data_IF_517606066331
#
_entry.id   IF_517606066331
#
_cell.length_a   1.000
_cell.length_b   1.000
_cell.length_c   1.000
_cell.angle_alpha   90.00
_cell.angle_beta   90.00
_cell.angle_gamma   90.00
#
_symmetry.space_group_name_H-M   'P 1'
#
loop_
_entity.id
_entity.type
_entity.pdbx_description
1 polymer ?
#
# COMPACT_ATOMS: atom_id res chain seq x y z
N UNK A 1 -66.37 67.64 -51.02
CA UNK A 1 -65.08 68.34 -50.39
C UNK A 1 -64.64 66.90 -49.05
N UNK A 2 -63.77 65.98 -48.91
CA UNK A 2 -63.61 65.56 -47.96
C UNK A 2 -62.96 66.25 -47.55
N UNK A 3 -63.21 66.37 -46.05
CA UNK A 3 -62.34 67.34 -45.33
C UNK A 3 -60.62 66.85 -45.59
N UNK A 4 -59.54 67.84 -46.05
CA UNK A 4 -58.73 67.33 -45.98
C UNK A 4 -57.44 66.64 -44.56
N UNK A 5 -58.79 67.50 -43.82
CA UNK A 5 -57.84 66.97 -41.98
C UNK A 5 -58.40 65.88 -41.51
N UNK A 6 -59.47 65.12 -42.49
CA UNK A 6 -59.97 63.79 -42.11
C UNK A 6 -59.16 62.66 -43.08
N UNK A 7 -58.51 62.95 -44.18
CA UNK A 7 -57.61 62.10 -44.95
C UNK A 7 -56.50 61.96 -44.23
N UNK A 8 -56.46 63.24 -43.53
CA UNK A 8 -54.64 63.40 -43.02
C UNK A 8 -54.57 62.65 -41.48
N UNK A 9 -55.83 62.89 -40.95
CA UNK A 9 -55.75 62.11 -39.66
C UNK A 9 -55.88 60.39 -40.18
N UNK A 10 -56.39 59.93 -41.11
CA UNK A 10 -56.17 58.37 -41.36
C UNK A 10 -55.03 58.30 -41.96
N UNK A 11 -54.37 58.82 -42.67
CA UNK A 11 -52.80 58.87 -42.94
C UNK A 11 -51.90 58.48 -41.88
N UNK A 12 -52.37 59.69 -40.46
CA UNK A 12 -51.38 59.43 -39.79
C UNK A 12 -51.72 58.29 -38.62
N UNK A 13 -53.14 57.42 -38.56
CA UNK A 13 -53.51 56.41 -38.16
C UNK A 13 -53.04 55.11 -38.79
N UNK A 14 -52.88 55.08 -39.48
CA UNK A 14 -51.96 54.30 -40.78
C UNK A 14 -50.99 53.69 -40.20
N UNK A 15 -50.01 55.04 -40.52
CA UNK A 15 -48.67 55.31 -40.01
C UNK A 15 -48.55 54.58 -38.72
N UNK A 16 -49.31 55.03 -37.57
CA UNK A 16 -49.10 54.78 -36.59
C UNK A 16 -49.17 53.03 -36.21
N UNK A 17 -50.00 52.69 -36.57
CA UNK A 17 -50.45 51.23 -37.24
C UNK A 17 -48.93 50.45 -37.45
N UNK A 18 -48.44 50.90 -38.54
CA UNK A 18 -47.46 49.95 -38.93
C UNK A 18 -46.01 50.45 -38.12
N UNK A 19 -46.18 51.57 -37.52
CA UNK A 19 -45.01 51.74 -36.42
C UNK A 19 -45.13 50.99 -35.23
N UNK A 20 -46.49 51.20 -35.00
CA UNK A 20 -47.03 49.94 -33.67
C UNK A 20 -45.90 48.31 -33.97
N UNK A 21 -47.05 48.28 -34.81
CA UNK A 21 -46.47 46.81 -35.87
C UNK A 21 -44.61 46.41 -36.08
N UNK A 22 -44.23 47.34 -36.31
CA UNK A 22 -42.75 47.04 -36.30
C UNK A 22 -42.25 46.95 -35.14
N UNK A 23 -42.44 48.17 -33.83
CA UNK A 23 -42.13 47.75 -32.64
C UNK A 23 -42.40 46.72 -31.86
N UNK A 24 -43.71 45.91 -32.15
CA UNK A 24 -43.81 44.59 -31.89
C UNK A 24 -43.36 43.35 -32.26
N UNK A 25 -42.64 43.91 -33.67
CA UNK A 25 -42.00 42.89 -33.94
C UNK A 25 -40.33 43.23 -33.51
N UNK A 26 -39.83 43.75 -33.60
CA UNK A 26 -38.34 44.17 -33.44
C UNK A 26 -38.29 43.39 -31.61
N UNK A 27 -39.78 43.55 -30.95
CA UNK A 27 -39.77 43.35 -29.42
C UNK A 27 -39.56 41.68 -29.39
N UNK A 28 -40.42 41.33 -30.74
CA UNK A 28 -40.49 39.68 -30.62
C UNK A 28 -39.16 39.07 -31.40
N UNK A 29 -38.09 40.06 -32.42
CA UNK A 29 -37.04 39.40 -32.78
C UNK A 29 -36.14 39.88 -31.29
N UNK A 30 -36.08 40.83 -30.38
CA UNK A 30 -34.84 40.86 -29.52
C UNK A 30 -35.44 39.60 -28.51
N UNK A 31 -36.82 39.27 -28.50
CA UNK A 31 -36.58 38.58 -27.42
C UNK A 31 -36.32 36.68 -27.69
N UNK A 32 -36.45 36.42 -29.16
CA UNK A 32 -35.73 35.10 -29.87
C UNK A 32 -33.99 35.44 -29.38
N UNK A 33 -33.57 36.57 -29.67
CA UNK A 33 -32.14 36.89 -29.54
C UNK A 33 -31.69 36.71 -28.03
N UNK A 34 -32.55 36.84 -26.72
CA UNK A 34 -31.75 36.76 -25.91
C UNK A 34 -32.37 35.39 -24.87
N UNK A 35 -33.56 34.76 -25.67
CA UNK A 35 -33.48 33.24 -25.53
C UNK A 35 -32.09 32.12 -25.96
N UNK A 36 -32.00 32.58 -27.52
CA UNK A 36 -30.43 32.04 -27.94
C UNK A 36 -29.67 31.98 -27.40
N UNK A 37 -29.06 33.33 -27.20
CA UNK A 37 -28.29 33.63 -26.02
C UNK A 37 -28.23 32.55 -24.31
N UNK A 38 -29.02 32.69 -24.08
CA UNK A 38 -29.32 32.08 -22.68
C UNK A 38 -29.38 30.34 -23.01
N UNK A 39 -29.78 29.85 -24.38
CA UNK A 39 -29.72 28.82 -24.68
C UNK A 39 -27.78 28.24 -25.02
N UNK A 40 -27.44 29.26 -25.63
CA UNK A 40 -25.78 29.01 -26.03
C UNK A 40 -24.72 29.41 -24.53
N UNK A 41 -25.31 29.78 -24.07
CA UNK A 41 -25.05 29.76 -22.81
C UNK A 41 -24.91 28.74 -21.90
N UNK A 42 -26.28 27.87 -21.57
CA UNK A 42 -26.38 26.37 -21.16
C UNK A 42 -25.69 25.52 -22.08
N UNK A 43 -25.48 25.49 -22.88
CA UNK A 43 -25.07 24.37 -24.01
C UNK A 43 -23.48 24.61 -23.46
N UNK A 44 -23.00 25.86 -23.41
CA UNK A 44 -21.53 25.71 -22.86
C UNK A 44 -20.92 25.19 -21.40
N UNK A 45 -21.96 25.41 -20.74
CA UNK A 45 -21.97 24.94 -19.56
C UNK A 45 -21.90 23.33 -19.10
N UNK A 46 -22.79 22.93 -20.18
CA UNK A 46 -23.04 21.30 -20.62
C UNK A 46 -21.65 20.85 -21.15
N UNK A 47 -21.73 21.41 -21.55
CA UNK A 47 -20.04 20.86 -22.51
C UNK A 47 -18.71 20.89 -21.56
N UNK A 48 -19.04 22.00 -20.83
CA UNK A 48 -17.64 22.26 -19.37
C UNK A 48 -18.35 20.83 -18.51
N UNK A 49 -19.39 20.52 -18.25
CA UNK A 49 -19.91 19.69 -17.25
C UNK A 49 -19.14 18.48 -17.78
N UNK A 50 -19.43 18.34 -18.89
CA UNK A 50 -19.38 16.55 -20.04
C UNK A 50 -17.78 16.48 -19.94
N UNK A 51 -16.78 17.74 -20.07
CA UNK A 51 -15.15 17.24 -19.62
C UNK A 51 -14.92 17.26 -18.95
N UNK A 52 -15.04 17.65 -17.38
CA UNK A 52 -15.17 17.45 -16.00
C UNK A 52 -15.41 16.16 -16.16
N UNK A 53 -16.33 15.29 -16.24
CA UNK A 53 -17.05 14.12 -16.56
C UNK A 53 -16.15 12.87 -17.03
N UNK A 54 -15.88 13.38 -18.22
CA UNK A 54 -14.67 12.48 -18.96
C UNK A 54 -13.49 12.23 -18.31
N UNK A 55 -13.05 13.77 -18.16
CA UNK A 55 -11.52 13.09 -17.30
C UNK A 55 -12.01 12.89 -15.96
N UNK A 56 -13.32 12.88 -15.03
CA UNK A 56 -13.13 11.92 -14.29
C UNK A 56 -13.29 10.66 -14.52
N UNK A 57 -14.01 10.06 -15.30
CA UNK A 57 -14.05 8.85 -15.79
C UNK A 57 -12.44 8.11 -16.26
N UNK A 58 -11.72 9.08 -16.85
CA UNK A 58 -10.50 8.52 -17.39
C UNK A 58 -9.54 8.16 -15.91
N UNK A 59 -9.53 9.11 -14.90
CA UNK A 59 -9.10 8.88 -13.76
C UNK A 59 -9.25 8.01 -13.30
N UNK A 60 -10.87 7.14 -12.89
CA UNK A 60 -11.26 6.09 -12.56
C UNK A 60 -10.85 5.19 -13.41
N UNK A 61 -11.09 5.32 -14.49
CA UNK A 61 -10.17 4.00 -15.16
C UNK A 61 -8.49 3.76 -14.84
N UNK A 62 -8.46 4.82 -15.01
CA UNK A 62 -6.75 4.69 -14.33
C UNK A 62 -6.39 3.89 -13.13
N UNK A 63 -7.08 4.43 -12.60
CA UNK A 63 -7.17 3.66 -11.06
C UNK A 63 -8.00 2.36 -11.05
N UNK A 64 -8.77 1.72 -11.83
CA UNK A 64 -8.98 0.98 -11.90
C UNK A 64 -8.14 -0.50 -12.47
N UNK A 65 -7.67 -0.24 -13.45
CA UNK A 65 -6.23 -0.39 -14.42
C UNK A 65 -5.43 -0.89 -13.36
N UNK A 66 -4.91 0.35 -12.39
CA UNK A 66 -3.49 -0.04 -11.14
C UNK A 66 -3.84 -0.82 -10.14
N UNK A 67 -5.36 -0.88 -9.88
CA UNK A 67 -5.98 -1.95 -9.35
C UNK A 67 -6.40 -3.64 -9.39
N UNK A 68 -6.20 -3.91 -10.75
CA UNK A 68 -6.29 -4.68 -11.32
C UNK A 68 -5.11 -5.38 -11.34
N UNK A 69 -3.95 -4.63 -11.64
CA UNK A 69 -2.52 -4.72 -11.94
C UNK A 69 -1.95 -5.69 -10.66
N UNK A 70 -2.70 -4.95 -9.81
CA UNK A 70 -2.23 -5.37 -8.18
C UNK A 70 -2.39 -6.31 -7.82
N UNK A 71 -3.99 -6.46 -8.01
CA UNK A 71 -4.62 -8.16 -7.71
C UNK A 71 -3.59 -8.94 -8.57
N UNK A 72 -3.92 -9.01 -10.06
CA UNK A 72 -2.95 -9.96 -10.38
C UNK A 72 -1.38 -10.64 -9.67
N UNK A 73 -0.88 -9.40 -9.55
CA UNK A 73 0.17 -9.32 -8.52
C UNK A 73 -0.02 -10.44 -7.33
N UNK A 74 -1.08 -10.36 -6.68
CA UNK A 74 -1.42 -10.64 -5.45
C UNK A 74 -1.62 -12.31 -5.67
N UNK A 75 -2.45 -12.38 -7.12
CA UNK A 75 -3.45 -13.88 -7.61
C UNK A 75 -2.07 -14.52 -7.80
N UNK A 76 -0.88 -14.17 -8.59
CA UNK A 76 0.51 -15.07 -8.99
C UNK A 76 0.80 -15.74 -7.33
N UNK A 77 1.20 -14.35 -6.63
CA UNK A 77 2.08 -14.55 -5.31
C UNK A 77 1.00 -16.04 -4.68
N UNK A 78 -0.45 -15.95 -4.58
CA UNK A 78 -1.48 -16.86 -3.68
C UNK A 78 -1.30 -18.12 -4.09
N UNK A 79 -0.90 -17.99 -5.59
CA UNK A 79 -0.93 -19.39 -6.39
C UNK A 79 0.15 -19.70 -6.33
N UNK A 80 1.37 -19.47 -6.09
CA UNK A 80 2.41 -20.17 -5.73
C UNK A 80 2.40 -20.45 -4.54
N UNK A 81 1.95 -19.70 -3.42
CA UNK A 81 2.45 -19.78 -1.86
C UNK A 81 1.34 -20.92 -1.32
N UNK A 82 0.38 -21.20 -1.65
CA UNK A 82 -0.92 -22.33 -1.41
C UNK A 82 -0.07 -23.70 -1.35
N UNK A 83 0.72 -23.96 -2.39
CA UNK A 83 1.11 -25.19 -2.86
C UNK A 83 2.45 -25.91 -1.39
N UNK A 84 3.28 -24.43 -1.18
CA UNK A 84 4.26 -24.55 -0.60
C UNK A 84 3.67 -24.13 0.69
N UNK A 85 2.36 -24.10 0.74
CA UNK A 85 2.20 -24.28 2.36
C UNK A 85 1.27 -24.96 2.96
N UNK A 86 0.81 -25.63 2.06
CA UNK A 86 0.09 -27.45 1.91
C UNK A 86 1.20 -28.46 2.15
N UNK A 87 2.54 -28.39 1.29
CA UNK A 87 3.95 -28.65 1.41
C UNK A 87 4.38 -28.70 2.41
N UNK A 88 4.28 -27.52 3.72
CA UNK A 88 4.51 -27.40 4.60
C UNK A 88 3.95 -27.98 5.95
N UNK A 89 2.68 -28.39 5.58
CA UNK A 89 2.34 -29.09 6.90
C UNK A 89 2.43 -30.33 7.41
N UNK A 90 3.23 -31.11 6.48
CA UNK A 90 3.35 -32.77 5.78
C UNK A 90 4.93 -32.63 6.13
N UNK A 91 5.57 -31.43 6.80
CA UNK A 91 7.08 -32.04 7.05
C UNK A 91 7.70 -31.08 8.37
N UNK A 92 8.52 -31.94 9.03
CA UNK A 92 9.08 -31.70 10.57
C UNK A 92 9.44 -30.50 10.40
N UNK A 93 9.60 -30.08 11.52
CA UNK A 93 9.83 -28.50 12.14
C UNK A 93 11.38 -28.98 12.38
N UNK A 94 12.48 -27.69 11.75
CA UNK A 94 13.36 -27.50 12.39
C UNK A 94 13.57 -26.42 13.39
N UNK A 95 14.06 -27.12 14.43
CA UNK A 95 14.75 -26.08 15.46
C UNK A 95 16.21 -25.93 15.20
N UNK A 96 16.52 -24.66 14.84
CA UNK A 96 17.89 -24.29 14.22
C UNK A 96 17.93 -23.14 15.60
N UNK A 97 19.25 -24.06 15.90
CA UNK A 97 19.89 -23.36 17.43
C UNK A 97 21.15 -22.92 17.12
N UNK A 98 21.18 -21.74 17.28
CA UNK A 98 22.52 -20.54 17.09
C UNK A 98 23.16 -20.45 18.21
N UNK A 99 23.92 -20.76 19.10
CA UNK A 99 24.65 -19.53 19.87
C UNK A 99 25.72 -18.99 19.60
N UNK A 100 25.46 -17.50 20.20
CA UNK A 100 26.15 -16.45 19.34
C UNK A 100 26.87 -15.39 20.58
N UNK A 101 27.51 -14.62 20.50
CA UNK A 101 28.12 -13.75 21.28
C UNK A 101 28.62 -12.48 20.94
N UNK A 102 28.99 -11.49 21.79
CA UNK A 102 29.06 -10.08 21.11
C UNK A 102 30.82 -10.33 20.10
N UNK A 103 30.39 -9.33 19.42
CA UNK A 103 31.57 -9.31 18.19
C UNK A 103 31.50 -8.48 17.42
N UNK A 104 32.76 -7.53 16.84
CA UNK A 104 32.25 -7.00 15.67
C UNK A 104 31.48 -7.04 14.48
N UNK A 105 31.95 -8.58 13.81
CA UNK A 105 31.41 -9.12 12.82
C UNK A 105 29.64 -9.93 13.16
N UNK A 106 29.01 -10.02 14.41
CA UNK A 106 27.93 -10.94 14.75
C UNK A 106 26.63 -10.36 14.30
N UNK A 107 26.75 -9.11 14.01
CA UNK A 107 25.25 -8.56 13.21
C UNK A 107 25.25 -9.04 11.96
N UNK A 108 26.62 -8.82 11.47
CA UNK A 108 26.94 -9.56 9.49
C UNK A 108 26.33 -10.37 9.53
N UNK A 109 27.34 -11.65 10.11
CA UNK A 109 26.77 -13.43 10.47
C UNK A 109 25.80 -13.63 10.69
N UNK A 110 24.79 -12.84 11.83
CA UNK A 110 23.68 -13.08 11.97
C UNK A 110 22.59 -12.32 10.59
N UNK A 111 22.64 -11.42 10.01
CA UNK A 111 22.05 -10.90 8.87
C UNK A 111 22.26 -12.20 7.92
N UNK A 112 23.39 -12.28 7.44
CA UNK A 112 23.74 -13.38 6.60
C UNK A 112 22.99 -14.78 6.44
N UNK A 113 22.91 -15.40 7.55
CA UNK A 113 22.73 -16.31 8.23
C UNK A 113 20.93 -16.45 8.10
N UNK A 114 20.24 -15.13 8.60
CA UNK A 114 18.87 -14.91 8.33
C UNK A 114 18.24 -14.89 7.11
N UNK A 115 19.00 -14.69 6.06
CA UNK A 115 19.12 -14.36 4.69
C UNK A 115 18.76 -16.21 4.69
N UNK A 116 19.41 -16.91 4.44
CA UNK A 116 19.51 -18.04 4.27
C UNK A 116 18.64 -18.81 4.71
N UNK A 117 17.91 -18.61 5.84
CA UNK A 117 17.77 -19.19 6.52
C UNK A 117 16.12 -19.26 6.54
N UNK A 118 15.50 -17.84 5.54
CA UNK A 118 14.21 -17.26 5.36
C UNK A 118 13.75 -17.90 4.45
N UNK A 119 14.67 -18.47 3.19
CA UNK A 119 13.67 -19.85 2.69
C UNK A 119 13.40 -21.05 2.89
N UNK A 120 14.34 -21.52 4.29
CA UNK A 120 13.76 -22.86 4.92
C UNK A 120 12.31 -22.87 4.69
N UNK A 121 11.56 -24.15 4.79
CA UNK A 121 10.16 -24.05 5.37
C UNK A 121 10.19 -24.95 6.77
N UNK A 122 9.32 -24.33 7.17
CA UNK A 122 9.18 -24.96 8.73
C UNK A 122 10.24 -24.49 10.27
N UNK A 123 10.99 -24.02 9.70
CA UNK A 123 12.24 -23.34 10.58
C UNK A 123 12.10 -22.52 11.79
N UNK A 124 12.10 -22.92 13.15
CA UNK A 124 11.99 -22.12 14.22
C UNK A 124 13.63 -21.96 14.57
N UNK A 125 14.07 -20.57 14.40
CA UNK A 125 15.53 -20.14 14.88
C UNK A 125 15.40 -20.15 16.13
N UNK A 126 16.69 -20.66 17.05
CA UNK A 126 16.80 -20.37 18.52
C UNK A 126 18.38 -19.70 18.74
N UNK A 127 18.10 -18.45 18.90
CA UNK A 127 19.24 -17.72 19.01
C UNK A 127 19.50 -17.50 20.73
N UNK A 128 20.63 -18.02 20.79
CA UNK A 128 20.90 -17.43 22.23
C UNK A 128 22.53 -17.20 22.08
N UNK A 129 22.07 -16.18 22.91
CA UNK A 129 23.60 -14.92 23.17
C UNK A 129 24.25 -15.53 24.72
N UNK A 130 25.38 -15.36 24.46
CA UNK A 130 26.88 -15.41 25.40
C UNK A 130 26.24 -14.09 25.85
N UNK A 131 25.54 -13.81 26.88
CA UNK A 131 25.29 -12.09 27.68
C UNK A 131 24.53 -12.62 28.77
N UNK A 132 24.20 -11.32 29.58
CA UNK A 132 23.27 -11.42 30.71
C UNK A 132 22.07 -10.97 30.15
N UNK A 133 22.00 -10.50 28.95
CA UNK A 133 20.44 -10.08 28.26
C UNK A 133 20.32 -10.32 27.01
N UNK A 134 19.76 -10.01 25.89
CA UNK A 134 19.12 -9.75 24.91
C UNK A 134 19.22 -8.44 24.06
N UNK A 135 19.75 -8.63 22.86
CA UNK A 135 20.27 -7.83 22.37
C UNK A 135 19.19 -6.99 21.13
N UNK A 136 18.73 -5.98 21.21
CA UNK A 136 17.32 -5.58 20.64
C UNK A 136 17.71 -5.62 19.26
N UNK A 137 19.15 -5.51 18.63
CA UNK A 137 19.38 -5.55 17.35
C UNK A 137 18.63 -6.88 16.86
N UNK A 138 18.79 -7.95 17.29
CA UNK A 138 18.84 -9.22 17.22
C UNK A 138 17.34 -9.54 16.85
N UNK A 139 16.60 -9.23 17.61
CA UNK A 139 15.05 -9.00 17.21
C UNK A 139 14.38 -8.68 15.99
N UNK A 140 15.23 -7.23 15.81
CA UNK A 140 15.03 -6.39 14.58
C UNK A 140 15.57 -7.52 13.62
N UNK A 141 16.18 -7.66 13.53
CA UNK A 141 16.72 -9.12 11.95
C UNK A 141 15.87 -10.23 12.12
N UNK A 142 14.88 -11.23 12.49
CA UNK A 142 13.91 -11.98 12.97
C UNK A 142 12.76 -11.09 12.23
N UNK A 143 12.56 -10.03 13.09
CA UNK A 143 10.83 -9.01 12.30
C UNK A 143 11.20 -8.22 10.71
N UNK A 144 12.43 -8.05 10.57
CA UNK A 144 12.65 -7.81 9.01
C UNK A 144 12.87 -9.01 8.35
N UNK A 145 13.16 -9.94 8.55
CA UNK A 145 13.03 -11.55 7.83
C UNK A 145 11.63 -12.17 7.79
N UNK A 146 10.94 -12.52 8.70
CA UNK A 146 9.75 -12.63 8.93
C UNK A 146 9.85 -14.25 9.44
N UNK A 147 11.18 -14.86 10.05
CA UNK A 147 11.48 -15.94 11.01
C UNK A 147 10.86 -16.18 11.89
N UNK A 148 10.33 -17.23 12.51
CA UNK A 148 10.05 -18.02 13.52
C UNK A 148 11.28 -18.33 14.21
N UNK A 149 10.81 -17.31 15.97
CA UNK A 149 12.08 -17.02 16.44
C UNK A 149 11.94 -17.43 17.83
N UNK A 150 12.80 -17.61 18.37
CA UNK A 150 12.81 -17.68 20.22
C UNK A 150 14.29 -16.82 20.45
N UNK A 151 14.54 -16.16 21.11
CA UNK A 151 15.39 -14.85 21.44
C UNK A 151 16.12 -15.28 23.04
N UNK A 152 17.26 -16.30 23.45
CA UNK A 152 17.34 -16.26 25.16
C UNK A 152 19.04 -15.78 24.93
N UNK A 153 18.98 -15.76 26.22
CA UNK A 153 20.44 -16.03 26.89
C UNK A 153 20.78 -16.71 27.55
N UNK A 154 22.00 -16.66 27.80
CA UNK A 154 22.57 -17.60 28.99
C UNK A 154 24.37 -17.11 28.61
N UNK A 155 25.07 -16.83 29.70
CA UNK A 155 25.92 -16.40 29.96
C UNK A 155 27.02 -17.20 30.34
N UNK A 156 28.45 -17.34 29.90
CA UNK A 156 29.06 -17.73 30.23
C UNK A 156 30.30 -17.51 31.60
N UNK A 157 29.96 -18.61 32.47
CA UNK A 157 30.98 -18.66 33.38
C UNK A 157 32.54 -18.15 32.93
N UNK A 158 32.88 -16.84 33.69
CA UNK A 158 33.82 -16.86 33.36
C UNK A 158 35.65 -18.23 33.46
N UNK A 159 35.09 -18.64 34.34
CA UNK A 159 36.51 -19.87 34.19
C UNK A 159 35.95 -20.66 33.05
N UNK A 160 35.03 -20.50 32.60
CA UNK A 160 34.80 -21.41 31.42
C UNK A 160 34.82 -21.04 30.41
N UNK A 161 35.51 -19.44 29.75
CA UNK A 161 35.56 -19.02 29.05
C UNK A 161 37.46 -19.29 28.47
N UNK A 162 37.87 -19.41 27.35
CA UNK A 162 38.76 -19.67 27.19
C UNK A 162 39.73 -17.76 27.18
N UNK A 163 40.78 -18.14 27.82
CA UNK A 163 41.55 -16.84 27.79
C UNK A 163 42.45 -16.48 26.20
N UNK A 164 42.89 -15.16 26.04
CA UNK A 164 43.49 -14.93 24.48
C UNK A 164 44.50 -16.24 24.20
N UNK A 165 45.27 -16.67 25.14
CA UNK A 165 46.45 -17.01 24.89
C UNK A 165 46.22 -18.78 25.10
N UNK A 166 44.94 -18.91 25.64
CA UNK A 166 44.66 -20.74 25.66
C UNK A 166 44.16 -21.24 23.88
N UNK A 167 44.50 -22.40 23.51
CA UNK A 167 44.35 -22.65 22.87
C UNK A 167 42.74 -23.07 21.94
N UNK A 168 42.37 -23.03 20.82
CA UNK A 168 41.13 -23.32 20.64
C UNK A 168 40.21 -24.63 21.33
N UNK A 169 40.77 -25.72 20.97
CA UNK A 169 40.47 -27.05 21.08
C UNK A 169 40.16 -26.69 22.64
N UNK A 170 40.68 -26.64 23.51
CA UNK A 170 41.08 -26.39 25.28
C UNK A 170 39.81 -26.36 25.90
N UNK A 171 38.85 -25.07 25.88
CA UNK A 171 37.72 -24.74 26.22
C UNK A 171 36.53 -25.03 25.00
N UNK A 172 35.54 -25.35 24.95
CA UNK A 172 34.30 -25.69 23.98
C UNK A 172 33.73 -24.43 24.44
N UNK A 173 33.14 -23.52 22.83
CA UNK A 173 32.51 -22.67 23.02
C UNK A 173 31.09 -22.64 22.79
N UNK A 174 29.87 -22.18 23.29
CA UNK A 174 28.57 -22.18 23.40
C UNK A 174 28.06 -23.06 23.91
N UNK A 175 28.81 -23.74 25.23
CA UNK A 175 27.71 -25.54 25.48
C UNK A 175 26.54 -24.68 26.45
N UNK A 176 27.11 -23.88 26.92
CA UNK A 176 25.72 -23.11 27.85
C UNK A 176 24.67 -22.89 27.30
N UNK A 177 25.17 -22.12 26.24
CA UNK A 177 23.66 -21.48 25.15
C UNK A 177 23.17 -22.68 24.42
N UNK A 178 24.06 -23.91 23.99
CA UNK A 178 22.62 -24.74 23.29
C UNK A 178 22.43 -25.47 24.64
N UNK A 179 22.82 -25.92 25.44
CA UNK A 179 22.01 -26.48 26.78
C UNK A 179 20.64 -25.53 27.33
N UNK A 180 20.97 -24.32 27.02
CA UNK A 180 20.05 -23.65 27.47
C UNK A 180 18.78 -23.83 26.75
N UNK A 181 19.40 -24.08 24.95
CA UNK A 181 18.18 -23.71 24.03
C UNK A 181 17.15 -25.32 23.89
N UNK A 182 18.29 -26.26 24.25
CA UNK A 182 17.75 -27.24 24.67
C UNK A 182 16.95 -27.44 25.99
N UNK A 183 17.24 -27.23 27.20
CA UNK A 183 16.23 -26.78 27.97
C UNK A 183 14.70 -25.79 27.89
N UNK A 184 15.02 -24.79 27.07
CA UNK A 184 13.97 -24.48 26.73
C UNK A 184 13.06 -25.15 25.56
N UNK A 185 13.39 -25.72 24.52
CA UNK A 185 12.59 -26.98 23.76
C UNK A 185 12.20 -28.04 24.94
N UNK A 186 12.97 -28.47 25.96
CA UNK A 186 12.34 -29.61 26.45
C UNK A 186 10.86 -28.81 27.21
N UNK A 187 10.88 -27.50 27.82
CA UNK A 187 9.95 -27.09 28.54
C UNK A 187 8.78 -26.18 27.57
N UNK A 188 8.95 -26.38 26.18
CA UNK A 188 7.93 -25.80 25.69
C UNK A 188 7.22 -26.90 24.34
N UNK A 189 8.22 -27.64 24.50
CA UNK A 189 7.88 -28.67 23.04
C UNK A 189 7.60 -30.11 24.02
N UNK A 190 7.17 -30.09 25.10
CA UNK A 190 6.82 -30.98 25.41
C UNK A 190 5.40 -31.57 25.96
N UNK A 191 4.95 -32.03 24.55
CA UNK A 191 3.17 -32.76 24.18
C UNK A 191 3.67 -33.77 22.83
N UNK A 192 3.50 -35.23 23.10
CA UNK A 192 3.68 -36.34 22.63
C UNK A 192 2.92 -35.63 21.04
#
# INVERSE_FOLDING_TARGET
>A
MLDERLVFKIICAVGLFFVAQVAVFWSQLQNLDEKKFVLVAEIDTLVRKREVLNKKIWMQEKEAYRVEKKLQRIDNLVRDRIPLAEMRKDLPFIYFVTPTYRRLTQKADLIRLAQTLAYVPNLHWIVVEDANDTSPFIADIFKRYRIRFTHLYALTPQEKKPNETDPNWKVPRGVVQRNKALSWLRSHESRP
#
